data_IF_583210087235
#
_entry.id   IF_583210087235
#
_cell.length_a   1.000
_cell.length_b   1.000
_cell.length_c   1.000
_cell.angle_alpha   90.00
_cell.angle_beta   90.00
_cell.angle_gamma   90.00
#
_symmetry.space_group_name_H-M   'P 1'
#
loop_
_entity.id
_entity.type
_entity.pdbx_description
1 polymer ?
#
# COMPACT_ATOMS: atom_id res chain seq x y z
N UNK A 1 4.77 2.54 1.26
CA UNK A 1 4.96 0.96 1.00
C UNK A 1 4.18 0.55 -0.54
N UNK A 2 3.02 0.65 -0.35
CA UNK A 2 1.69 0.68 -1.65
C UNK A 2 1.89 0.96 -2.90
N UNK A 3 2.69 2.14 -2.59
CA UNK A 3 3.02 2.80 -4.06
C UNK A 3 3.93 1.86 -4.93
N UNK A 4 4.99 1.29 -3.51
CA UNK A 4 6.06 0.99 -4.70
C UNK A 4 5.92 -0.42 -4.53
N UNK A 5 4.77 -1.45 -3.85
CA UNK A 5 4.63 -2.42 -4.23
C UNK A 5 3.51 -2.33 -5.40
N UNK A 6 2.59 -1.76 -5.54
CA UNK A 6 1.98 -1.77 -6.78
C UNK A 6 2.57 -1.28 -7.90
N UNK A 7 3.21 -0.32 -8.01
CA UNK A 7 4.96 0.15 -9.17
C UNK A 7 5.53 -1.10 -9.47
N UNK A 8 5.79 -1.98 -8.43
CA UNK A 8 6.28 -3.48 -9.25
C UNK A 8 5.46 -4.62 -9.53
N UNK A 9 4.03 -4.06 -9.66
CA UNK A 9 3.21 -5.23 -10.38
C UNK A 9 3.06 -4.91 -11.92
N UNK A 10 3.12 -6.02 -12.39
CA UNK A 10 3.30 -6.18 -14.58
C UNK A 10 2.05 -6.54 -14.73
N UNK A 11 0.85 -6.98 -13.98
CA UNK A 11 -0.53 -6.75 -14.22
C UNK A 11 -1.14 -6.06 -13.40
N UNK A 12 -2.02 -5.39 -14.06
CA UNK A 12 -3.05 -4.37 -12.95
C UNK A 12 -4.63 -4.66 -13.37
N UNK A 13 -4.98 -5.36 -12.39
CA UNK A 13 -6.60 -6.05 -12.46
C UNK A 13 -6.81 -5.50 -10.87
N UNK A 14 -8.17 -6.10 -10.68
CA UNK A 14 -8.72 -6.59 -9.36
C UNK A 14 -8.16 -7.47 -8.05
N UNK A 15 -7.55 -8.66 -9.00
CA UNK A 15 -7.26 -9.53 -7.97
C UNK A 15 -5.63 -8.85 -7.74
N UNK A 16 -4.96 -8.97 -8.57
CA UNK A 16 -3.65 -8.51 -8.45
C UNK A 16 -3.61 -6.68 -7.72
N UNK A 17 -4.00 -5.88 -7.50
CA UNK A 17 -4.15 -4.92 -6.64
C UNK A 17 -4.78 -5.46 -5.39
N UNK A 18 -5.57 -6.35 -5.14
CA UNK A 18 -6.41 -6.54 -3.72
C UNK A 18 -5.41 -7.25 -3.10
N UNK A 19 -5.18 -8.25 -4.14
CA UNK A 19 -3.95 -9.09 -3.38
C UNK A 19 -3.23 -8.42 -2.88
N UNK A 20 -1.82 -7.59 -3.14
CA UNK A 20 -0.87 -6.41 -3.08
C UNK A 20 -1.26 -5.66 -1.87
N UNK A 21 -2.45 -5.32 -2.00
CA UNK A 21 -2.98 -4.58 -0.71
C UNK A 21 -3.06 -5.57 0.44
N UNK A 22 -3.78 -6.57 0.61
CA UNK A 22 -3.86 -7.55 1.69
C UNK A 22 -2.55 -8.16 2.25
N UNK A 23 -2.10 -8.55 0.91
CA UNK A 23 -0.40 -8.83 1.30
C UNK A 23 0.07 -8.09 2.30
N UNK A 24 0.38 -6.67 1.66
CA UNK A 24 0.93 -5.37 2.57
C UNK A 24 0.26 -5.40 3.86
N UNK A 25 -1.25 -5.49 4.44
CA UNK A 25 -1.71 -5.33 5.11
C UNK A 25 -1.11 -6.50 6.56
N UNK A 26 -1.14 -7.74 5.56
CA UNK A 26 -0.83 -8.66 6.78
C UNK A 26 0.82 -8.74 6.76
N UNK A 27 1.24 -8.29 5.93
CA UNK A 27 3.28 -7.98 6.41
C UNK A 27 3.62 -7.14 7.27
N UNK A 28 2.81 -6.03 7.22
CA UNK A 28 2.93 -4.58 8.73
C UNK A 28 1.74 -5.49 9.85
N UNK A 29 1.30 -6.42 9.63
CA UNK A 29 0.64 -6.86 11.39
C UNK A 29 -0.92 -5.79 11.03
N UNK A 30 -0.82 -5.04 10.28
CA UNK A 30 -2.45 -4.46 10.54
C UNK A 30 -3.47 -4.79 9.74
N UNK A 31 -4.53 -4.87 11.30
CA UNK A 31 -6.24 -4.97 10.34
C UNK A 31 -6.66 -4.36 9.23
N UNK A 32 -7.23 -5.38 8.14
CA UNK A 32 -7.01 -4.45 7.12
C UNK A 32 -8.37 -3.47 7.55
N UNK A 33 -9.33 -3.18 7.80
CA UNK A 33 -10.06 -2.51 8.30
C UNK A 33 -9.62 -1.21 8.89
N UNK A 34 -8.40 -1.01 9.70
CA UNK A 34 -7.74 -0.04 9.97
C UNK A 34 -6.67 0.06 8.50
N UNK A 35 -6.32 -0.42 7.90
CA UNK A 35 -5.43 0.10 6.78
C UNK A 35 -6.57 0.56 5.32
N UNK A 36 -7.47 0.23 4.68
CA UNK A 36 -8.45 0.75 4.10
C UNK A 36 -8.64 2.38 4.19
N UNK A 37 -9.10 2.55 5.33
CA UNK A 37 -9.29 4.20 5.12
C UNK A 37 -8.09 4.64 4.62
N UNK A 38 -7.36 4.79 4.66
CA UNK A 38 -6.12 5.66 4.16
C UNK A 38 -6.42 5.81 2.55
N UNK A 39 -6.30 4.43 1.68
CA UNK A 39 -7.03 4.24 0.69
C UNK A 39 -8.41 5.07 0.27
N UNK A 40 -9.49 4.80 1.12
CA UNK A 40 -10.30 5.31 0.48
C UNK A 40 -10.35 7.40 0.13
N UNK A 41 -9.69 7.59 1.06
CA UNK A 41 -9.44 9.11 1.31
C UNK A 41 -8.34 9.42 0.22
N UNK A 42 -7.60 8.91 -0.09
CA UNK A 42 -6.28 9.00 -1.35
C UNK A 42 -7.09 8.86 -2.35
N UNK A 43 -8.06 7.91 -3.06
CA UNK A 43 -8.10 7.18 -4.06
C UNK A 43 -9.63 7.86 -4.50
N UNK A 44 -11.06 7.94 -3.66
CA UNK A 44 -11.98 8.23 -3.45
C UNK A 44 -12.45 9.83 -2.89
N UNK A 45 -11.40 10.45 -1.96
CA UNK A 45 -11.68 11.64 -1.04
C UNK A 45 -12.80 11.62 -0.53
N UNK A 46 -13.34 10.12 -0.22
CA UNK A 46 -14.09 10.30 1.02
C UNK A 46 -13.89 8.97 1.96
N UNK A 47 -14.77 8.96 3.10
CA UNK A 47 -14.41 7.76 4.16
C UNK A 47 -15.45 6.80 3.82
N UNK A 48 -15.70 6.54 2.52
CA UNK A 48 -16.90 5.73 2.15
C UNK A 48 -17.00 5.77 1.04
N UNK A 49 -16.87 4.74 0.18
CA UNK A 49 -16.80 4.38 -1.69
C UNK A 49 -17.59 3.34 -1.89
N UNK A 50 -17.30 3.44 -3.20
CA UNK A 50 -17.60 1.78 -4.31
C UNK A 50 -16.38 1.32 -3.33
N UNK A 51 -15.94 0.22 -3.82
CA UNK A 51 -15.23 -1.00 -3.54
C UNK A 51 -13.98 -0.64 -4.00
N UNK A 52 -12.95 -0.16 -3.40
CA UNK A 52 -11.68 0.87 -3.54
C UNK A 52 -10.54 0.38 -4.51
N UNK A 53 -10.79 -1.14 -4.28
CA UNK A 53 -9.47 -1.73 -5.25
C UNK A 53 -10.16 -1.89 -6.63
N UNK A 54 -11.34 -2.28 -6.51
CA UNK A 54 -12.57 -1.52 -8.14
C UNK A 54 -12.42 -0.47 -8.59
N UNK A 55 -12.53 0.69 -7.73
CA UNK A 55 -11.79 2.37 -8.40
C UNK A 55 -10.54 2.44 -8.80
N UNK A 56 -9.87 1.71 -8.26
CA UNK A 56 -8.06 1.52 -8.74
C UNK A 56 -7.80 1.09 -10.08
N UNK A 57 -8.95 -0.43 -10.32
CA UNK A 57 -8.86 -1.03 -11.52
C UNK A 57 -8.70 -0.03 -12.76
N UNK A 58 -10.31 0.53 -12.49
CA UNK A 58 -11.18 1.55 -13.21
C UNK A 58 -10.60 2.57 -13.53
N UNK A 59 -9.89 3.55 -12.43
CA UNK A 59 -8.72 4.62 -12.80
C UNK A 59 -7.40 4.58 -13.58
N UNK A 60 -6.97 3.01 -13.67
CA UNK A 60 -5.77 2.67 -14.22
C UNK A 60 -4.54 2.93 -13.24
N UNK A 61 -3.50 2.47 -13.40
CA UNK A 61 -2.07 2.52 -12.49
C UNK A 61 -2.21 4.00 -12.30
N UNK A 62 -1.41 4.91 -13.60
CA UNK A 62 -1.14 5.83 -13.67
C UNK A 62 -1.50 6.61 -12.62
N UNK A 63 -2.86 7.36 -12.69
CA UNK A 63 -4.03 8.06 -11.84
C UNK A 63 -4.02 7.53 -10.40
N UNK A 64 -3.80 6.04 -10.35
CA UNK A 64 -4.09 5.57 -8.77
C UNK A 64 -2.75 6.31 -8.05
N UNK A 65 -1.54 6.05 -9.17
CA UNK A 65 -0.43 6.37 -8.68
C UNK A 65 -0.45 8.00 -8.31
N UNK A 66 -0.67 8.93 -9.31
CA UNK A 66 -0.57 10.36 -8.82
C UNK A 66 -1.37 10.57 -7.58
N UNK A 67 -2.92 10.05 -7.69
CA UNK A 67 -3.42 9.73 -6.00
C UNK A 67 -2.48 9.64 -4.60
N UNK A 68 -1.93 8.74 -4.81
CA UNK A 68 -1.66 7.92 -4.21
C UNK A 68 -0.13 9.08 -3.90
N UNK A 69 0.72 9.35 -4.89
CA UNK A 69 1.64 10.45 -4.40
C UNK A 69 1.15 11.81 -3.73
N UNK A 70 0.01 12.27 -4.15
CA UNK A 70 -0.29 13.56 -3.43
C UNK A 70 -0.94 13.87 -2.75
N UNK A 71 -1.78 12.40 -2.32
CA UNK A 71 -1.78 11.70 -0.45
C UNK A 71 -0.99 12.40 0.34
N UNK A 72 0.16 11.20 0.37
CA UNK A 72 1.70 11.49 0.58
C UNK A 72 2.26 13.02 0.61
N UNK A 73 2.43 13.69 0.30
CA UNK A 73 2.83 15.00 -0.03
C UNK A 73 1.63 15.97 1.08
N UNK A 74 0.57 15.70 0.71
CA UNK A 74 -0.34 16.32 2.20
C UNK A 74 -0.15 15.95 3.89
N UNK A 75 -0.04 14.34 3.77
CA UNK A 75 0.45 14.36 4.86
C UNK A 75 1.82 14.50 5.82
N UNK A 76 2.93 15.10 4.41
CA UNK A 76 4.23 15.53 4.61
C UNK A 76 5.00 14.33 4.06
N UNK A 77 5.38 14.54 2.54
CA UNK A 77 6.29 13.43 2.23
C UNK A 77 7.48 13.17 2.76
N UNK A 78 8.20 12.47 3.09
CA UNK A 78 9.26 11.46 3.91
C UNK A 78 10.49 12.59 2.86
N UNK A 79 11.48 12.89 4.14
CA UNK A 79 12.81 13.54 3.59
C UNK A 79 13.92 12.25 3.16
N UNK A 80 14.69 12.46 2.72
CA UNK A 80 15.77 12.01 1.40
C UNK A 80 16.10 11.04 2.70
N UNK A 81 16.04 11.27 4.14
CA UNK A 81 17.22 9.96 5.06
C UNK A 81 15.76 8.55 5.42
N UNK A 82 14.77 9.30 5.38
CA UNK A 82 13.83 8.31 5.46
C UNK A 82 13.29 7.54 4.46
N UNK A 83 13.10 8.21 3.45
CA UNK A 83 12.56 7.09 2.24
C UNK A 83 14.06 6.08 2.10
N UNK A 84 14.91 6.18 2.24
CA UNK A 84 16.08 5.39 2.40
C UNK A 84 16.47 4.24 3.31
N UNK A 85 15.56 4.60 4.76
CA UNK A 85 15.64 4.16 5.62
C UNK A 85 14.07 3.22 5.34
N UNK A 86 12.95 3.64 4.73
CA UNK A 86 11.67 3.20 4.40
C UNK A 86 11.69 2.13 3.09
N UNK A 87 12.74 2.10 2.03
CA UNK A 87 13.13 1.26 1.22
C UNK A 87 13.57 -0.19 2.04
N UNK A 88 14.63 0.11 2.97
CA UNK A 88 15.26 -1.04 4.01
C UNK A 88 14.01 -1.44 4.55
N UNK A 89 13.52 -1.00 5.05
CA UNK A 89 12.41 -1.69 5.84
C UNK A 89 11.22 -2.26 5.05
N UNK A 90 10.78 -1.70 3.90
CA UNK A 90 10.16 -2.28 2.25
C UNK A 90 10.61 -3.75 2.14
N UNK A 91 12.10 -3.48 2.07
CA UNK A 91 13.05 -5.03 1.80
C UNK A 91 12.91 -6.03 2.62
N UNK A 92 12.73 -5.58 4.21
CA UNK A 92 12.51 -6.39 5.54
C UNK A 92 11.44 -6.93 5.43
N UNK A 93 10.39 -6.12 4.58
CA UNK A 93 9.21 -6.45 4.59
C UNK A 93 8.60 -7.42 3.62
N UNK A 94 9.35 -7.80 2.08
CA UNK A 94 9.36 -8.78 1.56
C UNK A 94 9.66 -9.66 1.73
N UNK A 95 10.44 -10.16 2.48
CA UNK A 95 11.05 -11.18 3.27
C UNK A 95 9.44 -12.04 3.86
N UNK A 96 9.52 -13.46 3.76
CA UNK A 96 8.47 -14.03 4.35
C UNK A 96 9.12 -13.81 5.92
N UNK A 97 8.33 -13.66 7.04
CA UNK A 97 8.23 -14.12 8.21
C UNK A 97 8.67 -15.56 8.11
N UNK A 98 10.14 -15.60 8.38
CA UNK A 98 10.58 -16.95 8.94
C UNK A 98 10.06 -16.74 10.74
N UNK A 99 9.20 -17.70 10.98
CA UNK A 99 9.00 -18.10 12.31
C UNK A 99 10.12 -18.64 13.24
N UNK A 100 10.85 -17.62 13.36
CA UNK A 100 12.07 -17.68 14.51
C UNK A 100 12.63 -17.40 15.41
N UNK A 101 11.02 -17.57 16.41
CA UNK A 101 11.75 -17.38 17.88
C UNK A 101 10.46 -17.82 18.68
N UNK A 102 10.84 -19.51 18.39
CA UNK A 102 10.30 -20.44 19.77
C UNK A 102 10.61 -19.76 20.86
N UNK A 103 9.73 -19.70 21.60
CA UNK A 103 10.31 -19.39 23.11
C UNK A 103 11.59 -20.00 23.90
N UNK A 104 11.85 -19.85 24.88
CA UNK A 104 13.13 -19.51 26.00
C UNK A 104 12.36 -19.57 27.27
#
# INVERSE_FOLDING_TARGET
>A
FAIWRLESQFTWNNDTVSQTLMDLANQMGIKLRDFMPTFFIAIAGSTSSTPVMQSMVTLGPDLTFARLRHALEIVGAPSKKEVKNWEKLNESLKLPKNEATSEA
#
